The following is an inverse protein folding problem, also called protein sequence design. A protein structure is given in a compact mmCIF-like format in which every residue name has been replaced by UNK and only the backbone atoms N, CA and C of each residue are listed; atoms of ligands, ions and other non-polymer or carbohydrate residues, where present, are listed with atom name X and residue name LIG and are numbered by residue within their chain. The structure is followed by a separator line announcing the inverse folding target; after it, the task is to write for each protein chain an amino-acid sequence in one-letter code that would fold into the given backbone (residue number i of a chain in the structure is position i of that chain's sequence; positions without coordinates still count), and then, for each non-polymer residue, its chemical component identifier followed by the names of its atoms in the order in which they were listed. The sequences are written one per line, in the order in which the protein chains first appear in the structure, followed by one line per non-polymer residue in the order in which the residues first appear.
data_IF_283477468260
#
_entry.id   IF_283477468260
#
_cell.length_a   1.000
_cell.length_b   1.000
_cell.length_c   1.000
_cell.angle_alpha   90.00
_cell.angle_beta   90.00
_cell.angle_gamma   90.00
#
_symmetry.space_group_name_H-M   'P 1'
#
loop_
_entity.id
_entity.type
_entity.pdbx_description
1 polymer ?
#
# COMPACT_ATOMS: atom_id res chain seq x y z
N UNK A 1 -29.61 -0.60 -10.62
CA UNK A 1 -29.94 0.61 -11.46
C UNK A 1 -29.41 1.37 -11.70
N UNK A 2 -28.68 1.18 -13.22
CA UNK A 2 -28.27 1.92 -13.97
C UNK A 2 -28.45 3.53 -14.05
N UNK A 3 -27.49 4.75 -13.63
CA UNK A 3 -28.24 6.09 -13.42
C UNK A 3 -28.55 6.61 -14.82
N UNK A 4 -29.49 7.15 -14.72
CA UNK A 4 -29.92 7.71 -16.17
C UNK A 4 -28.57 8.18 -17.12
N UNK A 5 -28.34 7.68 -18.73
CA UNK A 5 -27.69 8.03 -19.32
C UNK A 5 -27.36 9.31 -19.71
N UNK A 6 -26.21 9.98 -19.22
CA UNK A 6 -26.13 11.29 -19.62
C UNK A 6 -27.01 12.09 -20.93
N UNK A 7 -27.30 13.30 -20.82
CA UNK A 7 -28.01 13.71 -22.17
C UNK A 7 -27.18 13.90 -23.72
N UNK A 8 -25.24 13.94 -23.15
CA UNK A 8 -24.66 13.24 -23.76
C UNK A 8 -23.50 12.74 -23.33
N UNK A 9 -22.96 11.61 -24.18
CA UNK A 9 -21.60 11.05 -23.76
C UNK A 9 -20.44 11.02 -24.81
N UNK A 10 -19.84 12.14 -24.04
CA UNK A 10 -18.26 11.81 -24.89
C UNK A 10 -17.45 10.34 -24.03
N UNK A 11 -16.38 9.86 -25.32
CA UNK A 11 -15.98 8.57 -24.96
C UNK A 11 -14.42 8.50 -25.43
N UNK A 12 -13.91 8.64 -24.72
CA UNK A 12 -12.06 8.97 -25.52
C UNK A 12 -11.44 7.44 -25.27
N UNK A 13 -11.95 6.82 -23.76
CA UNK A 13 -11.26 5.64 -23.77
C UNK A 13 -11.39 4.60 -24.64
N UNK A 14 -11.01 4.83 -26.04
CA UNK A 14 -11.57 3.52 -27.51
C UNK A 14 -11.69 4.81 -28.15
N UNK A 15 -12.12 4.33 -29.83
CA UNK A 15 -12.39 5.08 -30.66
C UNK A 15 -12.95 6.56 -30.48
N UNK A 16 -12.72 7.40 -30.68
CA UNK A 16 -13.21 9.20 -30.24
C UNK A 16 -14.94 9.10 -30.50
N UNK A 17 -15.96 8.94 -29.57
CA UNK A 17 -17.23 8.92 -29.89
C UNK A 17 -18.05 9.99 -28.81
N UNK A 18 -18.97 10.49 -29.78
CA UNK A 18 -20.09 11.86 -28.81
C UNK A 18 -21.30 11.08 -29.20
N UNK A 19 -21.95 10.74 -28.22
CA UNK A 19 -23.38 10.48 -27.96
C UNK A 19 -24.29 11.64 -27.48
N UNK A 20 -25.39 12.07 -28.50
CA UNK A 20 -26.00 12.91 -28.02
C UNK A 20 -27.88 12.55 -28.97
N UNK A 21 -28.64 13.25 -28.45
CA UNK A 21 -30.09 13.49 -28.69
C UNK A 21 -30.55 11.57 -29.42
N UNK A 22 -29.70 10.94 -28.60
CA UNK A 22 -30.66 9.30 -29.15
C UNK A 22 -29.53 8.36 -29.94
N UNK A 23 -28.42 8.86 -30.65
CA UNK A 23 -27.60 8.42 -31.51
C UNK A 23 -25.94 9.24 -31.49
N UNK A 24 -24.89 8.29 -32.08
CA UNK A 24 -23.85 8.79 -32.12
C UNK A 24 -23.68 10.35 -33.39
N UNK A 25 -23.02 11.11 -32.98
CA UNK A 25 -23.07 12.26 -33.79
C UNK A 25 -21.30 12.26 -34.58
N UNK A 26 -21.91 12.64 -36.06
CA UNK A 26 -20.97 12.02 -36.93
C UNK A 26 -19.45 13.32 -36.78
N UNK A 27 -18.75 13.06 -36.49
CA UNK A 27 -17.57 14.48 -35.68
C UNK A 27 -16.80 14.95 -36.75
N UNK A 28 -16.93 14.45 -38.20
CA UNK A 28 -16.62 15.27 -39.25
C UNK A 28 -14.98 14.31 -39.82
N UNK A 29 -14.40 14.98 -40.14
CA UNK A 29 -12.95 14.83 -40.73
C UNK A 29 -12.02 14.78 -39.23
N UNK A 30 -10.79 14.05 -39.74
CA UNK A 30 -9.74 13.71 -38.71
C UNK A 30 -9.14 15.11 -37.68
N UNK A 31 -8.96 16.31 -38.88
CA UNK A 31 -8.71 17.44 -37.52
C UNK A 31 -9.63 17.81 -36.87
N UNK A 32 -10.80 17.55 -36.94
CA UNK A 32 -11.91 17.78 -36.16
C UNK A 32 -11.87 16.91 -35.08
N UNK A 33 -11.73 15.84 -35.44
CA UNK A 33 -12.22 14.74 -34.38
C UNK A 33 -10.90 15.06 -32.98
N UNK A 34 -9.64 15.34 -33.91
CA UNK A 34 -8.32 15.75 -33.09
C UNK A 34 -8.64 16.73 -32.06
N UNK A 35 -9.00 18.33 -32.79
CA UNK A 35 -9.69 18.94 -31.95
C UNK A 35 -10.04 19.07 -30.80
N UNK A 36 -11.29 17.93 -31.13
CA UNK A 36 -12.17 17.72 -29.97
C UNK A 36 -11.62 16.90 -29.06
N UNK A 37 -10.65 15.78 -29.38
CA UNK A 37 -10.23 15.03 -28.44
C UNK A 37 -9.02 15.83 -27.86
N UNK A 38 -8.24 17.07 -28.18
CA UNK A 38 -7.40 17.29 -27.10
C UNK A 38 -7.93 17.99 -26.64
N UNK A 39 -9.16 18.78 -26.58
CA UNK A 39 -10.34 19.32 -25.50
C UNK A 39 -10.51 18.84 -24.58
N UNK A 40 -11.21 17.60 -24.89
CA UNK A 40 -11.93 16.40 -24.02
C UNK A 40 -10.46 16.24 -23.06
N UNK A 41 -9.38 15.95 -23.56
CA UNK A 41 -8.50 15.30 -22.71
C UNK A 41 -7.64 16.25 -21.95
N UNK A 42 -8.13 17.65 -22.44
CA UNK A 42 -7.94 18.93 -20.95
C UNK A 42 -9.17 18.98 -20.32
N UNK A 43 -9.65 18.04 -20.21
CA UNK A 43 -10.94 18.34 -19.53
C UNK A 43 -11.54 19.62 -18.78
N UNK A 44 -12.16 20.06 -19.31
CA UNK A 44 -12.44 21.45 -18.99
C UNK A 44 -11.68 22.90 -19.01
N UNK A 45 -9.99 22.44 -19.05
CA UNK A 45 -9.24 23.30 -18.82
C UNK A 45 -8.72 23.89 -20.21
N UNK A 46 -8.09 25.25 -20.04
CA UNK A 46 -8.01 25.92 -21.14
C UNK A 46 -6.61 25.24 -22.07
N UNK A 47 -6.77 24.77 -23.12
CA UNK A 47 -5.74 24.82 -24.43
C UNK A 47 -5.11 26.15 -24.54
N UNK A 48 -3.96 25.89 -24.46
CA UNK A 48 -3.59 27.46 -25.56
C UNK A 48 -3.88 27.33 -27.31
N UNK A 49 -3.80 28.88 -27.89
CA UNK A 49 -4.20 28.28 -29.18
C UNK A 49 -3.07 27.77 -29.94
N UNK A 50 -1.90 28.20 -29.35
CA UNK A 50 -0.36 27.63 -30.04
C UNK A 50 0.02 26.07 -29.63
N UNK A 51 -0.57 25.87 -28.07
CA UNK A 51 -0.57 24.34 -28.29
C UNK A 51 -1.28 23.58 -29.04
N UNK A 52 -2.71 23.98 -29.44
CA UNK A 52 -3.47 23.39 -30.13
C UNK A 52 -3.24 23.84 -31.84
N UNK A 53 -2.48 24.49 -31.94
CA UNK A 53 -1.98 24.53 -33.33
C UNK A 53 -0.41 23.54 -33.92
N UNK A 54 -0.12 23.52 -32.65
CA UNK A 54 1.17 22.43 -32.52
C UNK A 54 0.96 21.05 -32.72
N UNK A 55 -0.26 20.81 -31.84
CA UNK A 55 -1.19 19.14 -31.66
C UNK A 55 -1.79 19.09 -33.15
N UNK A 56 -2.67 20.46 -33.34
CA UNK A 56 -2.85 19.65 -34.88
C UNK A 56 -2.15 19.64 -35.97
N UNK A 57 -1.03 20.47 -36.58
CA UNK A 57 -0.26 20.79 -37.43
C UNK A 57 1.00 20.36 -37.64
N UNK A 58 1.79 19.97 -36.35
CA UNK A 58 2.99 19.66 -35.93
C UNK A 58 3.58 20.90 -35.80
N UNK A 59 5.08 20.98 -36.68
CA UNK A 59 6.29 21.90 -36.81
C UNK A 59 5.99 22.91 -37.78
N UNK A 60 4.53 22.79 -38.54
CA UNK A 60 4.39 23.13 -39.78
C UNK A 60 4.26 25.30 -39.85
N UNK A 61 5.02 25.58 -40.09
CA UNK A 61 4.58 27.21 -39.90
C UNK A 61 4.10 27.44 -40.93
N UNK A 62 2.55 28.21 -40.42
CA UNK A 62 2.35 29.67 -40.85
C UNK A 62 1.76 30.23 -40.12
N UNK A 63 1.07 31.69 -40.34
CA UNK A 63 0.57 32.45 -39.72
C UNK A 63 -0.88 32.28 -39.76
N UNK A 64 -1.00 31.64 -41.02
CA UNK A 64 -2.21 30.95 -41.91
C UNK A 64 -3.17 30.15 -40.95
N UNK A 65 -2.05 29.28 -39.90
CA UNK A 65 -2.64 28.61 -39.04
C UNK A 65 -3.83 28.73 -37.94
N UNK A 66 -3.52 29.97 -37.74
CA UNK A 66 -3.77 30.31 -36.48
C UNK A 66 -5.41 31.04 -37.23
N UNK A 67 -5.84 31.17 -38.23
CA UNK A 67 -7.15 31.73 -38.87
C UNK A 67 -7.69 30.41 -39.36
N UNK A 68 -6.55 28.91 -39.40
CA UNK A 68 -7.37 27.60 -39.82
C UNK A 68 -8.19 27.27 -38.20
N UNK A 69 -6.97 27.69 -37.47
CA UNK A 69 -7.53 27.08 -35.84
C UNK A 69 -9.15 27.62 -35.44
N UNK A 70 -9.38 28.94 -35.87
CA UNK A 70 -10.55 29.33 -35.82
C UNK A 70 -11.87 28.69 -36.81
N UNK A 71 -11.10 28.56 -37.86
CA UNK A 71 -12.71 28.04 -38.80
C UNK A 71 -12.57 26.24 -38.20
N UNK A 72 -11.55 25.64 -37.97
CA UNK A 72 -12.00 24.48 -37.56
C UNK A 72 -12.69 24.93 -35.61
N UNK A 73 -12.34 25.11 -34.86
CA UNK A 73 -13.25 25.66 -33.87
C UNK A 73 -14.66 26.13 -34.13
N UNK A 74 -14.88 26.83 -35.37
CA UNK A 74 -15.86 27.51 -35.74
C UNK A 74 -17.25 26.48 -36.53
N UNK A 75 -16.39 25.35 -37.31
CA UNK A 75 -16.77 23.97 -37.79
C UNK A 75 -17.32 23.07 -36.16
N UNK A 76 -16.44 22.88 -35.30
CA UNK A 76 -16.81 21.88 -34.13
C UNK A 76 -17.75 22.65 -33.17
N UNK A 77 -17.94 24.29 -33.24
CA UNK A 77 -19.02 24.48 -32.70
C UNK A 77 -20.18 24.57 -33.34
N UNK A 78 -20.68 24.87 -34.43
CA UNK A 78 -21.89 24.18 -35.34
C UNK A 78 -21.98 22.84 -35.14
N UNK A 79 -20.89 21.84 -35.01
CA UNK A 79 -20.78 20.16 -35.60
C UNK A 79 -21.86 19.94 -34.11
N UNK A 80 -21.47 20.52 -32.99
CA UNK A 80 -22.18 19.96 -31.59
C UNK A 80 -23.62 21.09 -31.58
N UNK A 81 -23.64 22.02 -31.98
CA UNK A 81 -24.98 22.64 -31.87
C UNK A 81 -25.84 22.12 -32.59
N UNK A 82 -25.50 21.31 -33.94
CA UNK A 82 -26.62 20.56 -34.65
C UNK A 82 -26.67 19.43 -33.75
N UNK A 83 -26.07 18.75 -33.00
CA UNK A 83 -25.93 17.19 -32.46
C UNK A 83 -26.86 17.96 -31.42
N UNK A 84 -27.33 18.89 -30.79
CA UNK A 84 -28.29 19.22 -29.86
C UNK A 84 -27.41 18.86 -28.51
N UNK A 85 -26.00 18.63 -28.75
CA UNK A 85 -25.04 18.18 -27.43
C UNK A 85 -24.61 19.25 -26.60
N UNK A 86 -25.35 20.29 -26.13
CA UNK A 86 -25.27 21.05 -25.00
C UNK A 86 -23.74 21.30 -24.78
N UNK A 87 -23.28 20.92 -25.55
CA UNK A 87 -21.46 20.86 -24.92
C UNK A 87 -21.08 22.24 -25.74
N UNK A 88 -20.18 23.22 -24.82
CA UNK A 88 -19.95 24.21 -25.32
C UNK A 88 -18.58 24.74 -25.50
N UNK A 89 -17.71 24.71 -26.59
CA UNK A 89 -16.65 25.11 -26.49
C UNK A 89 -16.16 26.68 -26.46
N UNK A 90 -15.80 27.11 -25.39
CA UNK A 90 -15.56 28.23 -25.11
C UNK A 90 -14.40 28.80 -25.69
N UNK A 91 -14.05 30.54 -25.98
CA UNK A 91 -12.46 31.06 -25.72
C UNK A 91 -12.18 31.90 -24.60
N UNK A 92 -11.13 31.28 -24.01
CA UNK A 92 -10.58 31.22 -22.90
C UNK A 92 -9.16 31.75 -22.62
N UNK A 93 -8.90 33.12 -22.88
CA UNK A 93 -7.21 33.18 -23.37
C UNK A 93 -6.49 32.38 -22.08
N UNK A 94 -5.62 31.66 -22.95
CA UNK A 94 -4.90 31.82 -23.97
C UNK A 94 -5.17 31.31 -25.31
N UNK A 95 -6.27 30.76 -24.93
CA UNK A 95 -6.95 29.53 -26.03
C UNK A 95 -8.37 29.01 -26.35
N UNK A 96 -8.62 28.01 -25.97
CA UNK A 96 -10.09 27.29 -25.60
C UNK A 96 -9.87 26.13 -24.96
N UNK A 97 -11.64 25.94 -24.43
CA UNK A 97 -11.83 25.01 -23.20
C UNK A 97 -13.06 24.45 -24.38
N UNK A 98 -13.39 23.39 -23.44
CA UNK A 98 -14.90 22.45 -23.80
C UNK A 98 -15.88 22.49 -22.22
N UNK A 99 -16.33 22.64 -22.45
CA UNK A 99 -17.22 22.90 -21.00
C UNK A 99 -18.23 21.84 -20.86
N UNK A 100 -17.93 20.34 -20.16
CA UNK A 100 -17.80 19.24 -19.80
C UNK A 100 -18.00 19.05 -18.62
N UNK A 101 -19.23 17.71 -18.28
CA UNK A 101 -19.54 18.03 -16.96
C UNK A 101 -18.48 16.66 -16.76
N UNK A 102 -18.29 16.59 -15.45
CA UNK A 102 -18.10 14.84 -14.50
C UNK A 102 -18.33 13.35 -15.37
N UNK A 103 -19.62 13.47 -15.53
CA UNK A 103 -20.66 12.02 -16.09
C UNK A 103 -20.63 12.64 -17.46
N UNK A 104 -20.21 13.38 -18.07
CA UNK A 104 -20.61 13.44 -19.91
C UNK A 104 -19.13 13.03 -20.19
N UNK A 105 -18.40 12.23 -19.58
CA UNK A 105 -16.72 12.02 -20.45
C UNK A 105 -16.57 10.76 -19.13
N UNK A 106 -16.38 10.13 -20.07
CA UNK A 106 -15.89 8.23 -20.07
C UNK A 106 -14.41 8.72 -19.27
N UNK A 107 -13.51 9.01 -19.55
CA UNK A 107 -12.69 9.34 -18.61
C UNK A 107 -12.53 10.00 -17.14
N UNK A 108 -13.28 11.06 -16.99
CA UNK A 108 -13.43 11.47 -15.90
C UNK A 108 -14.15 10.59 -14.56
N UNK A 109 -15.03 9.95 -15.38
CA UNK A 109 -15.75 8.43 -15.01
C UNK A 109 -15.11 7.63 -14.46
N UNK A 110 -13.90 7.23 -15.26
CA UNK A 110 -13.42 6.11 -15.01
C UNK A 110 -12.14 6.35 -14.01
N UNK A 111 -11.63 7.93 -13.74
CA UNK A 111 -10.64 8.41 -12.45
C UNK A 111 -11.59 8.37 -11.79
N UNK A 112 -13.00 9.24 -11.51
CA UNK A 112 -13.46 9.14 -10.49
C UNK A 112 -13.84 8.08 -9.92
N UNK A 113 -14.08 6.81 -10.34
CA UNK A 113 -14.24 5.13 -9.93
C UNK A 113 -13.36 4.74 -9.65
N UNK A 114 -11.68 4.77 -10.11
CA UNK A 114 -10.75 4.31 -9.72
C UNK A 114 -10.39 4.87 -8.58
N UNK A 115 -10.69 6.31 -8.10
CA UNK A 115 -10.33 7.12 -6.81
C UNK A 115 -11.03 6.50 -5.98
N UNK A 116 -12.37 6.01 -6.02
CA UNK A 116 -13.73 5.84 -5.07
C UNK A 116 -13.29 4.22 -4.96
N UNK A 117 -12.59 3.41 -5.85
CA UNK A 117 -12.19 1.82 -5.80
C UNK A 117 -10.53 1.60 -4.95
N UNK A 118 -9.31 2.84 -5.08
CA UNK A 118 -8.51 2.97 -3.94
C UNK A 118 -8.95 3.15 -2.81
N UNK A 119 -9.83 4.02 -2.61
CA UNK A 119 -10.28 4.76 -1.19
C UNK A 119 -11.25 3.96 -0.44
N UNK A 120 -11.64 2.64 -1.28
CA UNK A 120 -12.65 1.73 -0.64
C UNK A 120 -11.43 0.29 -0.10
N UNK A 121 -10.35 0.19 -0.98
CA UNK A 121 -9.07 -0.56 -0.58
C UNK A 121 -8.50 -0.12 0.63
N UNK A 122 -8.04 1.15 1.00
CA UNK A 122 -7.58 2.35 1.57
C UNK A 122 -8.48 1.45 3.26
N UNK A 123 -9.75 1.81 3.23
CA UNK A 123 -11.03 1.30 3.96
C UNK A 123 -10.74 -0.02 4.05
N UNK A 124 -10.49 -1.38 3.99
CA UNK A 124 -10.72 -2.21 3.91
C UNK A 124 -11.92 -2.79 3.68
N UNK A 125 -12.37 -2.22 2.37
CA UNK A 125 -13.77 -2.78 1.89
C UNK A 125 -13.17 -3.25 0.73
N UNK A 126 -12.36 -4.25 0.36
CA UNK A 126 -11.92 -4.63 -1.30
C UNK A 126 -12.99 -5.02 -2.17
N UNK A 127 -14.02 -5.77 -1.72
CA UNK A 127 -15.44 -6.42 -2.64
C UNK A 127 -15.77 -5.02 -3.17
N UNK A 128 -16.05 -3.84 -2.74
CA UNK A 128 -16.41 -2.82 -3.10
C UNK A 128 -15.46 -1.97 -4.11
N UNK A 129 -14.16 -2.14 -3.29
CA UNK A 129 -13.21 -1.93 -4.83
C UNK A 129 -12.94 -2.57 -5.85
N UNK A 130 -13.38 -3.98 -5.72
CA UNK A 130 -13.03 -4.83 -7.16
C UNK A 130 -14.36 -4.15 -7.63
N UNK A 131 -15.63 -3.89 -7.14
CA UNK A 131 -16.73 -3.57 -7.96
C UNK A 131 -16.50 -1.92 -8.70
N UNK A 132 -16.50 -1.24 -8.08
CA UNK A 132 -15.95 0.16 -8.85
C UNK A 132 -14.60 0.16 -9.61
N UNK A 133 -13.55 -0.68 -9.81
CA UNK A 133 -12.45 -1.15 -10.64
C UNK A 133 -13.09 -2.08 -11.77
N UNK A 134 -13.59 -2.60 -11.91
CA UNK A 134 -14.13 -3.07 -12.83
C UNK A 134 -15.24 -2.31 -13.38
N UNK A 135 -16.03 -1.86 -12.96
CA UNK A 135 -17.05 -0.72 -13.59
C UNK A 135 -16.40 0.16 -14.45
N UNK A 136 -14.87 0.93 -13.63
CA UNK A 136 -14.14 1.37 -14.17
C UNK A 136 -13.62 1.05 -15.42
N UNK A 137 -13.16 -0.05 -15.53
CA UNK A 137 -12.66 -0.88 -16.66
C UNK A 137 -13.14 -0.90 -17.78
N UNK A 138 -14.57 -1.36 -17.57
CA UNK A 138 -15.57 -1.53 -18.78
C UNK A 138 -15.59 -0.19 -19.33
N UNK A 139 -15.04 0.73 -18.70
CA UNK A 139 -15.64 2.35 -19.58
C UNK A 139 -14.10 2.24 -20.92
N UNK A 140 -13.37 1.19 -20.55
CA UNK A 140 -12.29 1.26 -22.13
C UNK A 140 -12.97 0.24 -22.91
N UNK A 141 -13.15 0.44 -23.95
CA UNK A 141 -13.32 -0.58 -25.44
C UNK A 141 -12.14 -0.37 -26.42
N UNK A 142 -11.29 -1.11 -26.04
CA UNK A 142 -9.97 -0.62 -26.72
C UNK A 142 -8.74 0.27 -26.31
N UNK A 143 -8.12 0.24 -27.07
CA UNK A 143 -6.75 1.66 -27.02
C UNK A 143 -7.44 2.77 -26.94
N UNK A 144 -6.81 3.55 -26.25
CA UNK A 144 -7.53 5.25 -26.23
C UNK A 144 -7.16 5.95 -27.19
N UNK A 145 -8.02 6.74 -27.47
CA UNK A 145 -8.43 6.99 -28.95
C UNK A 145 -7.82 6.51 -30.64
N UNK A 146 -8.19 5.42 -30.36
CA UNK A 146 -7.50 4.14 -30.93
C UNK A 146 -7.92 4.99 -32.89
N UNK A 147 -8.67 5.49 -32.91
CA UNK A 147 -8.76 6.19 -34.54
C UNK A 147 -8.08 7.55 -35.24
N UNK A 148 -7.05 7.73 -33.95
CA UNK A 148 -6.16 8.69 -34.10
C UNK A 148 -5.19 8.46 -33.10
N UNK A 149 -4.73 7.17 -32.97
CA UNK A 149 -3.27 6.66 -32.18
C UNK A 149 -1.95 6.92 -33.17
N UNK A 150 -1.91 6.95 -34.37
CA UNK A 150 -0.96 7.43 -35.04
C UNK A 150 -0.89 9.11 -35.18
N UNK A 151 -1.33 10.14 -34.07
CA UNK A 151 -1.39 11.58 -34.30
C UNK A 151 -0.12 11.35 -33.22
N UNK A 152 1.21 12.30 -34.02
CA UNK A 152 2.10 12.28 -33.25
C UNK A 152 2.12 13.36 -32.20
N UNK A 153 1.13 14.59 -31.97
CA UNK A 153 0.48 15.45 -31.14
C UNK A 153 -0.10 14.84 -30.03
N UNK A 154 -0.23 13.49 -29.64
CA UNK A 154 -1.17 13.12 -28.97
C UNK A 154 -0.28 11.91 -28.24
N UNK A 155 0.63 11.64 -28.65
CA UNK A 155 1.27 9.99 -28.00
C UNK A 155 1.79 10.28 -26.60
N UNK A 156 1.99 11.36 -26.18
CA UNK A 156 2.18 11.97 -24.24
C UNK A 156 1.19 11.38 -24.36
N UNK A 157 0.20 12.21 -24.26
CA UNK A 157 -1.38 11.86 -23.66
C UNK A 157 -1.94 10.15 -23.68
N UNK A 158 -1.68 9.62 -25.02
CA UNK A 158 -2.11 8.42 -25.07
C UNK A 158 -1.65 7.61 -24.19
N UNK A 159 0.28 8.10 -24.05
CA UNK A 159 0.97 7.02 -23.08
C UNK A 159 0.53 7.18 -21.60
N UNK A 160 0.07 8.38 -21.23
CA UNK A 160 -0.64 8.49 -19.82
C UNK A 160 -1.82 7.35 -19.57
N UNK A 161 -2.56 7.71 -20.47
CA UNK A 161 -3.92 6.97 -20.34
C UNK A 161 -3.85 5.79 -20.22
N UNK A 162 -2.83 4.95 -21.39
CA UNK A 162 -2.42 3.79 -21.04
C UNK A 162 -1.49 3.15 -19.41
N UNK A 163 -0.65 4.06 -18.80
CA UNK A 163 -0.46 4.53 -17.68
C UNK A 163 -1.55 4.10 -16.26
N UNK A 164 -2.48 5.01 -16.84
CA UNK A 164 -4.02 5.55 -16.08
C UNK A 164 -4.38 3.67 -15.75
N UNK A 165 -4.58 3.60 -17.28
CA UNK A 165 -5.17 2.07 -17.20
C UNK A 165 -4.18 1.25 -16.49
N UNK A 166 -3.14 0.91 -16.43
CA UNK A 166 -2.29 0.21 -16.03
C UNK A 166 -2.17 0.04 -14.67
N UNK A 167 -2.16 0.93 -14.17
CA UNK A 167 -2.21 1.53 -12.24
C UNK A 167 -3.82 1.10 -11.54
N UNK A 168 -5.04 0.98 -12.65
CA UNK A 168 -6.21 1.07 -12.03
C UNK A 168 -6.40 -0.62 -12.79
N UNK A 169 -5.97 -1.39 -12.92
CA UNK A 169 -5.70 -2.85 -12.85
C UNK A 169 -5.07 -3.47 -11.93
N UNK A 170 -3.88 -3.09 -11.97
CA UNK A 170 -2.74 -2.73 -10.61
C UNK A 170 -3.94 -2.85 -9.34
N UNK A 171 -4.33 -2.07 -8.86
CA UNK A 171 -5.15 -1.60 -8.12
C UNK A 171 -6.23 -2.65 -8.00
N UNK A 172 -6.80 -3.19 -9.30
CA UNK A 172 -7.87 -3.97 -9.06
C UNK A 172 -6.86 -5.77 -8.60
N UNK A 173 -5.62 -5.81 -9.17
CA UNK A 173 -5.08 -7.03 -8.56
C UNK A 173 -4.79 -7.05 -6.93
N UNK A 174 -4.55 -5.88 -6.36
CA UNK A 174 -4.28 -6.04 -5.44
C UNK A 174 -5.58 -5.68 -4.58
N UNK A 175 -6.91 -5.95 -4.69
CA UNK A 175 -8.37 -5.77 -3.92
C UNK A 175 -8.61 -7.15 -4.23
N UNK A 176 -8.44 -7.81 -5.21
CA UNK A 176 -8.44 -9.28 -5.90
C UNK A 176 -7.54 -10.20 -4.54
N UNK A 177 -6.01 -9.79 -4.54
CA UNK A 177 -5.38 -10.47 -3.41
C UNK A 177 -5.64 -9.81 -1.83
N UNK A 178 -6.34 -9.21 -1.68
CA UNK A 178 -6.79 -8.80 -0.29
C UNK A 178 -7.89 -9.80 0.08
N UNK A 179 -9.14 -9.72 -1.13
CA UNK A 179 -10.22 -10.71 -1.17
C UNK A 179 -9.61 -12.59 -0.98
N UNK A 180 -8.22 -12.51 -0.98
CA UNK A 180 -7.96 -13.89 -1.03
C UNK A 180 -7.56 -15.17 -2.38
N UNK A 181 -7.80 -14.17 -3.40
CA UNK A 181 -8.64 -15.01 -4.49
C UNK A 181 -7.02 -14.47 -5.27
N UNK A 182 -6.07 -15.49 -5.06
CA UNK A 182 -4.54 -15.37 -5.45
C UNK A 182 -4.73 -16.15 -6.78
N UNK A 183 -5.19 -17.47 -6.64
CA UNK A 183 -5.33 -18.19 -7.98
C UNK A 183 -6.04 -17.77 -9.42
N UNK A 184 -6.59 -17.23 -9.24
CA UNK A 184 -7.81 -16.74 -10.04
C UNK A 184 -7.06 -15.57 -10.80
N UNK A 185 -6.44 -14.45 -10.01
CA UNK A 185 -5.27 -13.45 -10.79
C UNK A 185 -4.67 -13.52 -11.55
N UNK A 186 -4.00 -15.20 -11.26
CA UNK A 186 -2.48 -15.27 -12.09
C UNK A 186 -2.21 -15.34 -13.23
N UNK A 187 -3.20 -16.15 -13.80
CA UNK A 187 -2.89 -16.11 -15.45
C UNK A 187 -2.85 -14.72 -15.81
N UNK A 188 -4.03 -13.35 -15.71
CA UNK A 188 -4.00 -12.69 -16.21
C UNK A 188 -2.76 -11.56 -15.57
N UNK A 189 -2.27 -12.05 -14.59
CA UNK A 189 -0.72 -11.35 -14.04
C UNK A 189 0.22 -11.24 -14.87
N UNK A 190 0.16 -12.52 -15.26
CA UNK A 190 1.31 -13.53 -15.94
C UNK A 190 1.38 -13.01 -17.74
N UNK A 191 -0.06 -12.57 -17.92
CA UNK A 191 -0.31 -12.19 -19.65
C UNK A 191 0.17 -10.30 -19.32
N UNK A 192 -0.41 -10.06 -18.26
CA UNK A 192 0.05 -8.26 -17.88
C UNK A 192 1.58 -7.98 -17.37
N UNK A 193 2.53 -9.20 -17.26
CA UNK A 193 3.95 -8.98 -16.87
C UNK A 193 4.47 -9.62 -18.42
N UNK A 194 3.93 -10.31 -18.82
CA UNK A 194 4.35 -10.49 -20.42
C UNK A 194 4.58 -9.56 -21.22
N UNK A 195 3.08 -8.70 -21.24
CA UNK A 195 3.25 -7.28 -21.83
C UNK A 195 3.88 -5.96 -21.46
N UNK A 196 4.08 -5.89 -20.35
CA UNK A 196 4.99 -4.79 -19.80
C UNK A 196 5.94 -5.24 -18.93
N UNK A 197 6.90 -6.24 -19.04
CA UNK A 197 8.11 -6.39 -18.38
C UNK A 197 9.19 -5.65 -17.49
N UNK A 198 9.15 -4.57 -17.82
CA UNK A 198 9.78 -3.25 -17.11
C UNK A 198 8.61 -3.16 -15.67
N UNK A 199 7.33 -3.43 -15.74
CA UNK A 199 6.32 -2.82 -14.42
C UNK A 199 6.96 -3.69 -13.72
N UNK A 200 7.90 -3.51 -12.24
CA UNK A 200 8.05 -4.17 -11.74
C UNK A 200 6.52 -4.63 -10.31
N UNK A 201 5.99 -3.08 -10.38
CA UNK A 201 4.95 -3.26 -9.69
C UNK A 201 3.99 -4.90 -10.06
N UNK A 202 3.38 -4.67 -11.48
CA UNK A 202 2.90 -6.31 -11.60
C UNK A 202 3.09 -7.38 -11.39
N UNK A 203 4.84 -7.12 -11.22
CA UNK A 203 5.05 -8.33 -11.36
C UNK A 203 5.50 -8.46 -9.79
N UNK A 204 5.25 -7.70 -8.76
CA UNK A 204 5.51 -8.00 -7.66
C UNK A 204 3.68 -8.59 -6.88
N UNK A 205 2.79 -8.11 -7.92
CA UNK A 205 1.71 -8.33 -7.60
C UNK A 205 1.62 -10.20 -7.49
N UNK A 206 2.43 -10.44 -9.02
CA UNK A 206 2.62 -11.78 -9.80
C UNK A 206 3.24 -13.05 -8.56
N UNK A 207 4.37 -12.03 -7.86
CA UNK A 207 5.24 -13.10 -7.21
C UNK A 207 4.47 -13.35 -5.74
N UNK A 208 3.42 -12.31 -5.18
CA UNK A 208 2.70 -12.71 -4.13
C UNK A 208 1.10 -13.13 -4.32
N UNK A 209 0.55 -13.26 -5.69
CA UNK A 209 -0.17 -14.58 -6.08
C UNK A 209 0.35 -15.76 -6.16
N UNK A 210 1.33 -15.82 -6.68
CA UNK A 210 2.13 -17.32 -6.86
C UNK A 210 2.42 -17.96 -5.66
N UNK A 211 3.12 -17.34 -4.86
CA UNK A 211 3.57 -17.45 -3.76
C UNK A 211 2.39 -17.95 -2.69
N UNK A 212 1.63 -16.64 -2.04
CA UNK A 212 0.26 -17.28 -1.13
C UNK A 212 -0.55 -18.50 -2.06
N UNK A 213 -0.74 -18.67 -3.13
CA UNK A 213 -0.98 -19.97 -3.68
C UNK A 213 -0.08 -21.43 -4.17
N UNK A 214 1.16 -21.13 -3.06
CA UNK A 214 1.85 -22.30 -2.57
C UNK A 214 2.86 -22.64 -3.54
N UNK A 215 2.62 -21.99 -4.59
CA UNK A 215 3.82 -21.74 -5.91
C UNK A 215 5.04 -21.01 -5.57
N UNK A 216 5.55 -21.24 -4.68
CA UNK A 216 7.31 -20.54 -4.21
C UNK A 216 8.59 -20.35 -5.40
N UNK A 217 8.46 -22.25 -5.80
CA UNK A 217 9.44 -22.20 -6.99
C UNK A 217 8.73 -20.99 -8.36
N UNK A 218 7.38 -21.35 -7.89
CA UNK A 218 7.03 -19.95 -9.63
C UNK A 218 7.40 -18.14 -9.47
N UNK A 219 7.29 -18.30 -8.10
CA UNK A 219 7.63 -16.60 -7.59
C UNK A 219 8.52 -16.39 -7.83
N UNK A 220 9.63 -17.08 -7.64
CA UNK A 220 11.37 -16.99 -7.91
C UNK A 220 12.01 -17.24 -8.77
N UNK A 221 10.96 -17.75 -10.01
CA UNK A 221 11.12 -18.09 -11.41
C UNK A 221 11.01 -16.25 -11.76
N UNK A 222 9.82 -16.05 -11.92
CA UNK A 222 9.46 -14.63 -12.11
C UNK A 222 10.21 -13.36 -11.42
N UNK A 223 10.81 -13.97 -10.32
CA UNK A 223 11.79 -12.71 -9.99
C UNK A 223 13.46 -13.24 -10.54
N UNK A 224 13.78 -14.17 -10.65
CA UNK A 224 14.73 -13.63 -11.39
C UNK A 224 15.06 -13.65 -12.93
N UNK A 225 13.42 -13.73 -13.82
CA UNK A 225 13.30 -13.13 -14.85
C UNK A 225 13.19 -12.05 -14.65
N UNK A 226 12.91 -11.08 -13.88
CA UNK A 226 12.36 -9.86 -13.60
C UNK A 226 13.77 -8.75 -13.54
N UNK A 227 14.79 -9.49 -12.52
CA UNK A 227 16.13 -9.18 -12.45
C UNK A 227 16.75 -9.42 -13.75
N UNK A 228 17.16 -10.21 -14.53
CA UNK A 228 16.99 -10.50 -15.83
C UNK A 228 16.93 -9.10 -16.81
N UNK A 229 15.59 -9.19 -16.87
CA UNK A 229 15.29 -7.85 -17.61
C UNK A 229 15.64 -6.48 -17.05
N UNK A 230 15.55 -5.97 -16.12
CA UNK A 230 15.90 -4.84 -15.87
C UNK A 230 17.28 -4.64 -15.72
N UNK A 231 18.18 -5.89 -15.87
CA UNK A 231 19.72 -5.79 -16.17
C UNK A 231 19.75 -5.46 -17.58
N UNK A 232 19.45 -6.22 -18.19
CA UNK A 232 19.16 -6.17 -19.83
C UNK A 232 19.16 -4.73 -20.63
N UNK A 233 17.80 -4.21 -19.95
CA UNK A 233 16.69 -3.09 -20.53
C UNK A 233 17.12 -2.04 -19.80
N UNK A 234 17.79 -1.75 -18.51
CA UNK A 234 18.43 -0.59 -17.98
C UNK A 234 19.17 -0.35 -17.40
N UNK A 235 20.06 -1.88 -17.18
CA UNK A 235 21.52 -1.96 -16.42
C UNK A 235 21.20 -1.16 -14.85
N UNK A 236 19.90 -1.99 -14.31
CA UNK A 236 19.47 -1.82 -12.98
C UNK A 236 19.16 -2.71 -12.44
N UNK A 237 19.36 -3.26 -11.20
CA UNK A 237 18.99 -3.67 -10.06
C UNK A 237 17.32 -3.70 -9.85
N UNK A 238 16.63 -5.04 -9.21
CA UNK A 238 15.11 -4.61 -8.64
C UNK A 238 14.96 -3.73 -7.63
N UNK A 239 14.11 -3.00 -7.57
CA UNK A 239 13.31 -2.44 -6.44
C UNK A 239 13.04 -2.75 -5.66
N UNK A 240 12.94 -1.76 -4.43
CA UNK A 240 12.73 -2.38 -2.89
C UNK A 240 12.03 -4.01 -2.98
N UNK A 241 11.11 -3.42 -3.30
CA UNK A 241 9.46 -4.01 -3.23
C UNK A 241 9.83 -5.53 -3.89
N UNK A 242 10.67 -5.53 -4.87
CA UNK A 242 10.86 -7.15 -5.47
C UNK A 242 12.10 -7.77 -4.93
N UNK A 243 12.83 -7.03 -3.98
CA UNK A 243 13.93 -7.53 -3.55
C UNK A 243 13.47 -7.87 -1.63
N UNK A 244 12.43 -7.05 -1.38
CA UNK A 244 11.67 -7.68 0.08
C UNK A 244 11.04 -8.90 -0.17
N UNK A 245 10.19 -9.17 -1.45
CA UNK A 245 9.37 -10.32 -1.97
C UNK A 245 10.46 -11.25 -2.27
N UNK A 246 11.86 -11.24 -2.67
CA UNK A 246 12.56 -12.48 -2.87
C UNK A 246 13.18 -13.10 -1.72
N UNK A 247 13.30 -11.82 -0.42
CA UNK A 247 14.14 -12.07 0.92
C UNK A 247 12.98 -12.70 1.65
N UNK A 248 11.38 -12.47 1.49
CA UNK A 248 10.36 -12.99 2.30
C UNK A 248 9.91 -14.41 1.98
N UNK A 249 10.04 -14.97 0.31
CA UNK A 249 9.86 -16.12 -0.42
C UNK A 249 11.20 -17.46 0.11
N UNK A 250 12.51 -16.71 0.11
CA UNK A 250 13.45 -17.45 0.23
C UNK A 250 13.36 -18.10 1.77
N UNK A 251 12.75 -17.03 2.73
CA UNK A 251 12.56 -17.42 4.17
C UNK A 251 11.58 -18.11 4.49
N UNK A 252 10.70 -18.38 3.37
CA UNK A 252 8.90 -18.95 3.45
C UNK A 252 8.82 -18.15 4.71
N UNK A 253 8.67 -17.01 4.61
CA UNK A 253 7.47 -15.90 5.54
C UNK A 253 6.02 -16.04 5.25
N UNK A 254 4.86 -16.51 6.16
CA UNK A 254 4.31 -16.41 6.14
C UNK A 254 3.50 -14.88 5.71
N UNK A 255 3.34 -15.12 4.46
CA UNK A 255 2.39 -13.63 3.42
C UNK A 255 0.94 -13.46 3.68
N UNK A 256 0.44 -14.77 4.42
CA UNK A 256 -0.91 -15.09 4.42
C UNK A 256 -1.78 -13.42 5.35
N UNK A 257 -2.56 -12.88 5.11
CA UNK A 257 -3.01 -12.18 6.34
C UNK A 257 -2.56 -10.29 6.39
N UNK A 258 -1.54 -10.39 6.21
CA UNK A 258 -0.69 -8.96 6.31
C UNK A 258 -1.42 -7.55 5.30
N UNK A 259 -2.77 -8.02 4.73
CA UNK A 259 -3.51 -7.19 3.94
C UNK A 259 -4.61 -6.76 4.80
N UNK A 260 -5.63 -7.94 5.46
CA UNK A 260 -6.26 -8.02 5.92
C UNK A 260 -6.76 -7.91 7.17
N UNK A 261 -5.58 -6.98 8.01
CA UNK A 261 -5.49 -6.69 9.37
C UNK A 261 -6.02 -5.15 8.94
N UNK A 262 -6.76 -4.62 9.82
CA UNK A 262 -7.62 -2.86 10.32
C UNK A 262 -5.76 -2.47 10.39
N UNK A 263 -6.25 -1.02 10.64
CA UNK A 263 -5.14 -0.36 11.29
C UNK A 263 -3.77 -0.65 12.10
N UNK A 264 -2.88 -1.57 11.91
CA UNK A 264 -1.68 -2.08 13.05
C UNK A 264 -1.29 -0.89 13.76
N UNK A 265 -1.17 -1.07 14.98
CA UNK A 265 -0.68 -0.48 16.04
C UNK A 265 0.30 -0.77 16.57
N UNK A 266 1.44 -0.24 17.03
CA UNK A 266 2.58 -0.29 18.06
C UNK A 266 1.90 0.09 19.53
N UNK A 267 2.23 -0.84 20.62
CA UNK A 267 2.09 -0.81 21.94
C UNK A 267 3.07 -0.46 22.18
N UNK A 268 3.79 0.32 23.06
CA UNK A 268 5.02 0.15 24.39
C UNK A 268 4.77 0.94 25.38
N UNK A 269 5.68 1.43 26.63
CA UNK A 269 5.69 1.65 27.56
C UNK A 269 6.60 3.19 27.56
N UNK A 270 5.97 4.33 27.94
CA UNK A 270 6.95 5.73 28.06
C UNK A 270 7.73 5.59 29.38
N UNK A 271 8.71 6.58 29.61
CA UNK A 271 9.38 6.54 30.46
C UNK A 271 8.72 7.23 32.02
N UNK A 272 7.82 7.56 31.89
CA UNK A 272 6.58 7.29 33.13
C UNK A 272 5.94 6.36 33.72
N UNK A 273 5.94 5.41 32.36
CA UNK A 273 5.74 3.95 32.28
C UNK A 273 4.22 3.84 32.13
N UNK A 274 3.45 4.81 31.52
CA UNK A 274 2.50 4.41 30.94
C UNK A 274 2.32 4.03 29.39
N UNK A 275 1.51 3.46 29.21
CA UNK A 275 1.31 2.36 28.15
C UNK A 275 1.07 3.42 27.13
N UNK A 276 1.41 3.61 25.65
CA UNK A 276 1.12 4.41 24.45
C UNK A 276 0.70 3.35 23.62
N UNK A 277 -0.33 3.80 22.58
CA UNK A 277 -0.93 2.99 21.22
C UNK A 277 -0.65 4.05 20.10
N UNK A 278 0.08 3.88 19.15
CA UNK A 278 0.28 4.32 18.10
C UNK A 278 0.11 4.01 16.88
N UNK A 279 -1.17 4.18 16.35
CA UNK A 279 -1.86 3.75 15.32
C UNK A 279 -0.79 4.10 14.29
N UNK A 280 -0.76 2.90 13.22
CA UNK A 280 0.44 2.81 11.91
C UNK A 280 -0.98 2.83 10.66
N UNK A 281 -0.98 4.12 10.63
CA UNK A 281 -1.95 4.44 9.24
C UNK A 281 -1.00 4.42 7.92
N UNK A 282 -1.46 3.52 6.93
CA UNK A 282 -0.89 3.56 5.89
C UNK A 282 -0.46 4.86 4.72
N UNK A 283 -1.01 5.92 4.98
CA UNK A 283 -0.83 7.29 4.66
C UNK A 283 -0.12 7.83 5.02
N UNK A 284 0.44 7.62 6.43
CA UNK A 284 1.17 8.57 6.79
C UNK A 284 2.91 7.86 7.12
N UNK A 285 3.08 6.72 6.32
CA UNK A 285 4.09 5.95 5.79
C UNK A 285 5.56 7.05 5.61
N UNK A 286 6.55 6.93 5.52
CA UNK A 286 7.01 6.41 7.12
C UNK A 286 6.57 7.02 8.43
N UNK A 287 6.50 5.81 9.12
CA UNK A 287 6.23 6.22 10.55
C UNK A 287 7.67 6.59 11.27
N UNK A 288 8.27 7.64 11.45
CA UNK A 288 9.44 7.45 12.14
C UNK A 288 9.50 7.28 13.81
N UNK A 289 10.47 6.72 14.12
CA UNK A 289 10.56 5.94 15.41
C UNK A 289 12.21 6.88 15.78
N UNK A 290 12.16 7.53 17.16
CA UNK A 290 13.43 8.01 17.42
C UNK A 290 13.41 8.96 18.48
N UNK A 291 14.75 9.46 19.05
CA UNK A 291 14.72 10.26 20.53
C UNK A 291 14.41 11.68 20.33
N UNK A 292 14.18 12.38 18.84
CA UNK A 292 13.58 13.46 18.80
C UNK A 292 12.64 13.33 19.04
N UNK A 293 11.87 14.65 19.72
CA UNK A 293 10.14 14.70 19.62
C UNK A 293 9.71 14.95 18.62
N UNK A 294 10.47 14.99 17.36
CA UNK A 294 9.55 15.29 15.96
C UNK A 294 9.25 13.82 15.33
N UNK A 295 10.03 12.91 15.97
CA UNK A 295 8.82 11.66 15.52
C UNK A 295 8.15 11.17 15.60
N UNK A 296 7.06 10.95 14.84
CA UNK A 296 5.81 10.29 15.10
C UNK A 296 5.72 9.23 16.42
N UNK A 297 6.97 8.18 16.68
CA UNK A 297 7.13 7.48 18.02
C UNK A 297 8.42 8.52 18.29
N UNK A 298 8.45 8.87 19.72
CA UNK A 298 9.03 9.68 20.27
C UNK A 298 9.37 9.11 21.95
N UNK A 299 10.82 8.13 21.72
CA UNK A 299 11.33 7.79 22.50
C UNK A 299 12.49 8.63 23.53
N UNK A 300 11.73 10.40 24.23
CA UNK A 300 12.81 10.82 24.53
C UNK A 300 13.84 10.28 25.59
N UNK A 301 13.48 9.60 26.05
CA UNK A 301 13.68 9.13 27.91
C UNK A 301 14.71 7.95 27.80
N UNK A 302 14.81 7.23 26.44
CA UNK A 302 16.04 5.28 26.03
C UNK A 302 17.33 6.41 25.71
N UNK A 303 18.46 6.92 25.96
CA UNK A 303 19.57 7.19 25.82
C UNK A 303 20.29 6.31 24.56
N UNK A 304 19.85 4.76 24.72
CA UNK A 304 20.37 4.45 23.87
C UNK A 304 19.95 4.44 22.01
N UNK A 305 18.91 5.36 22.24
CA UNK A 305 17.69 5.56 20.93
C UNK A 305 18.49 6.61 20.16
N UNK A 306 19.01 6.82 19.15
CA UNK A 306 19.08 7.83 18.25
C UNK A 306 18.30 8.65 17.78
N UNK A 307 18.53 9.90 17.69
CA UNK A 307 17.63 10.98 17.61
C UNK A 307 16.33 10.60 16.45
N UNK A 308 16.65 9.84 15.16
CA UNK A 308 16.45 9.05 14.09
C UNK A 308 16.98 8.08 14.42
N UNK A 309 15.95 7.15 14.86
CA UNK A 309 16.54 5.51 14.79
C UNK A 309 16.17 4.59 14.13
N UNK A 310 14.72 4.43 13.52
CA UNK A 310 14.48 3.29 12.88
C UNK A 310 12.90 4.47 12.13
N UNK A 311 12.56 3.54 10.41
CA UNK A 311 11.48 4.15 10.38
C UNK A 311 10.78 2.88 9.77
N UNK A 312 9.78 3.06 10.04
CA UNK A 312 8.15 1.84 9.50
C UNK A 312 7.72 2.67 8.14
N UNK A 313 7.96 1.55 7.66
CA UNK A 313 7.17 2.09 6.39
C UNK A 313 6.29 0.82 6.24
N UNK A 314 5.16 1.27 4.73
CA UNK A 314 4.46 0.50 4.83
C UNK A 314 4.99 0.49 2.97
N UNK A 315 4.98 -1.32 3.06
CA UNK A 315 4.68 -2.09 1.71
C UNK A 315 3.41 -2.85 1.51
N UNK A 316 3.99 -3.23 0.31
CA UNK A 316 2.05 -4.31 0.13
C UNK A 316 2.35 -5.60 0.61
N UNK A 317 3.69 -6.21 1.09
CA UNK A 317 4.18 -7.45 2.03
C UNK A 317 3.33 -6.34 3.49
N UNK A 318 3.04 -5.39 3.88
CA UNK A 318 3.04 -5.18 5.28
C UNK A 318 4.02 -4.13 5.72
N UNK A 319 4.18 -3.87 7.03
CA UNK A 319 4.13 -2.74 7.86
C UNK A 319 6.14 -3.38 7.47
N UNK A 320 7.20 -2.79 7.37
CA UNK A 320 8.74 -2.82 7.53
C UNK A 320 9.36 -2.10 8.26
N UNK A 321 9.94 -2.74 9.48
CA UNK A 321 11.50 -1.63 9.97
C UNK A 321 12.44 -1.49 9.06
N UNK A 322 12.70 -0.49 8.82
CA UNK A 322 14.06 0.10 8.33
C UNK A 322 15.14 0.53 9.58
N UNK A 323 16.00 0.10 9.59
CA UNK A 323 16.90 0.67 10.70
C UNK A 323 17.67 1.35 9.80
N UNK A 324 18.12 2.60 10.82
CA UNK A 324 18.96 3.73 10.43
C UNK A 324 20.18 4.18 11.34
N UNK A 325 19.85 3.44 12.67
CA UNK A 325 20.69 3.76 13.60
C UNK A 325 21.57 3.85 14.04
N UNK A 326 22.46 4.30 15.14
CA UNK A 326 24.02 3.71 15.59
C UNK A 326 24.28 2.17 16.16
N UNK A 327 22.57 1.65 17.02
CA UNK A 327 23.37 0.36 17.87
C UNK A 327 22.32 -0.01 17.34
N UNK A 328 21.72 -0.44 16.36
CA UNK A 328 21.19 -1.32 15.48
C UNK A 328 19.73 -1.08 16.25
N UNK A 329 18.48 -1.78 15.41
CA UNK A 329 17.42 -2.20 15.98
C UNK A 329 17.55 -3.73 15.96
N UNK A 330 16.56 -4.59 16.64
CA UNK A 330 15.86 -5.74 16.33
C UNK A 330 15.05 -6.16 16.21
N UNK A 331 14.26 -7.66 15.44
CA UNK A 331 12.89 -7.96 15.97
C UNK A 331 12.73 -9.32 16.08
N UNK A 332 12.09 -9.81 17.21
CA UNK A 332 11.61 -10.73 17.59
C UNK A 332 13.62 -11.27 18.39
N UNK A 333 14.32 -10.39 18.73
CA UNK A 333 15.60 -10.55 19.05
C UNK A 333 16.72 -10.54 17.86
N UNK A 334 16.58 -10.53 16.75
CA UNK A 334 17.13 -10.43 15.78
C UNK A 334 17.56 -9.63 14.93
N UNK A 335 18.85 -8.99 14.96
CA UNK A 335 19.56 -7.54 14.29
C UNK A 335 18.86 -7.44 13.05
N UNK A 336 18.25 -6.09 12.73
CA UNK A 336 17.64 -6.32 11.26
C UNK A 336 18.69 -5.13 10.38
N UNK A 337 19.31 -6.23 9.00
CA UNK A 337 19.98 -5.62 8.40
C UNK A 337 19.36 -4.85 7.09
N UNK A 338 19.04 -3.67 7.50
CA UNK A 338 18.36 -3.42 5.95
C UNK A 338 17.59 -2.92 6.64
N UNK A 339 16.47 -3.82 5.89
CA UNK A 339 14.60 -3.70 5.29
C UNK A 339 14.45 -4.99 6.55
N UNK A 340 13.21 -5.05 7.26
CA UNK A 340 12.38 -6.70 7.76
C UNK A 340 11.39 -6.56 7.83
N UNK A 341 10.10 -6.96 7.54
CA UNK A 341 8.58 -7.12 7.37
C UNK A 341 8.56 -7.71 9.15
N UNK A 342 7.39 -6.99 9.49
CA UNK A 342 6.93 -6.90 10.77
C UNK A 342 5.50 -7.97 10.19
N UNK A 343 5.45 -8.59 11.66
CA UNK A 343 4.28 -9.91 12.02
C UNK A 343 3.64 -9.49 13.23
N UNK A 344 2.27 -9.71 13.35
CA UNK A 344 1.34 -9.34 14.61
C UNK A 344 2.12 -10.66 15.40
N UNK A 345 2.20 -9.49 16.71
CA UNK A 345 2.90 -9.65 17.82
C UNK A 345 4.52 -9.59 18.02
N UNK A 346 4.84 -9.24 16.67
CA UNK A 346 6.31 -8.90 16.52
C UNK A 346 7.15 -7.54 18.04
N UNK A 347 7.75 -8.14 18.56
CA UNK A 347 8.59 -7.37 19.10
C UNK A 347 10.26 -6.63 18.48
N UNK A 348 9.57 -5.31 18.34
CA UNK A 348 10.65 -4.38 17.81
C UNK A 348 11.86 -3.55 18.92
N UNK A 349 12.77 -3.90 19.23
CA UNK A 349 13.60 -3.51 20.19
C UNK A 349 14.47 -2.04 19.64
N UNK A 350 14.11 -0.93 19.93
CA UNK A 350 14.64 0.11 19.77
C UNK A 350 15.74 0.98 20.96
N UNK A 351 17.14 0.95 20.91
CA UNK A 351 17.55 1.15 22.38
C UNK A 351 17.36 0.00 23.44
N UNK A 352 16.88 0.67 24.26
CA UNK A 352 16.14 -0.39 25.38
C UNK A 352 14.95 -1.14 25.60
N UNK A 353 13.99 0.13 24.62
CA UNK A 353 12.47 0.08 24.58
C UNK A 353 12.07 -0.72 23.76
N UNK A 354 10.97 -1.97 23.86
CA UNK A 354 10.77 -2.80 23.00
C UNK A 354 8.91 -2.04 22.63
N UNK A 355 9.33 -2.20 21.18
CA UNK A 355 7.59 -2.14 20.91
C UNK A 355 6.31 -2.94 20.17
N UNK A 356 5.70 -3.44 20.98
CA UNK A 356 4.73 -4.49 20.24
C UNK A 356 4.38 -4.06 19.02
N UNK A 357 4.49 -4.55 17.99
CA UNK A 357 3.62 -4.65 16.83
C UNK A 357 2.32 -5.44 16.69
N UNK A 358 1.27 -5.20 16.79
CA UNK A 358 0.19 -6.00 16.42
C UNK A 358 -0.66 -5.34 15.35
N UNK A 359 -1.14 -6.40 14.38
CA UNK A 359 -2.14 -5.93 13.65
C UNK A 359 -3.41 -6.64 13.67
N UNK A 360 -4.15 -5.21 13.59
CA UNK A 360 -5.91 -5.67 13.97
C UNK A 360 -6.20 -6.42 13.35
N UNK A 361 -7.10 -7.98 14.30
CA UNK A 361 -7.57 -8.65 13.31
C UNK A 361 -9.01 -8.17 12.66
N UNK A 362 -9.60 -9.12 12.04
CA UNK A 362 -11.03 -8.21 11.20
C UNK A 362 -11.71 -7.60 12.34
N UNK A 363 -12.09 -6.30 12.13
CA UNK A 363 -13.06 -5.83 13.48
C UNK A 363 -14.73 -6.10 12.99
N UNK A 364 -14.67 -7.16 13.43
CA UNK A 364 -16.53 -7.43 13.62
C UNK A 364 -16.89 -6.68 14.81
N UNK A 365 -16.89 -5.53 14.78
CA UNK A 365 -17.73 -4.83 15.14
C UNK A 365 -18.34 -2.88 14.99
N UNK A 366 -19.34 -2.23 14.97
CA UNK A 366 -19.26 -0.73 14.96
C UNK A 366 -18.54 0.29 15.44
N UNK A 367 -17.81 0.76 15.40
CA UNK A 367 -17.03 1.96 16.20
C UNK A 367 -17.83 2.71 17.27
N UNK A 368 -17.11 2.20 18.27
CA UNK A 368 -17.35 3.16 19.40
C UNK A 368 -16.91 4.14 19.21
N UNK A 369 -17.54 5.81 20.12
CA UNK A 369 -16.64 7.03 20.05
C UNK A 369 -15.06 6.32 20.90
N UNK A 370 -14.25 7.33 21.10
CA UNK A 370 -13.61 7.69 21.75
C UNK A 370 -13.41 7.60 22.81
N UNK A 371 -14.53 7.39 24.05
CA UNK A 371 -13.86 7.05 25.21
C UNK A 371 -12.86 6.17 26.28
N UNK A 372 -12.52 6.68 26.83
CA UNK A 372 -11.05 6.19 27.97
C UNK A 372 -11.16 5.11 28.56
N UNK A 373 -11.15 3.84 27.16
CA UNK A 373 -10.96 2.34 27.80
C UNK A 373 -9.58 2.42 28.58
N UNK A 374 -9.71 2.71 30.31
CA UNK A 374 -8.42 1.90 30.94
C UNK A 374 -8.41 0.44 31.20
N UNK A 375 -7.29 0.12 30.56
CA UNK A 375 -6.99 -1.27 30.11
C UNK A 375 -6.62 -2.27 31.55
N UNK A 376 -7.83 -2.41 31.61
CA UNK A 376 -8.03 -3.97 32.35
C UNK A 376 -7.94 -5.41 31.91
N UNK A 377 -7.06 -5.43 31.29
CA UNK A 377 -6.31 -6.37 30.32
C UNK A 377 -5.25 -7.24 31.47
N UNK A 378 -4.44 -6.86 31.65
CA UNK A 378 -3.04 -7.49 32.64
C UNK A 378 -3.48 -8.11 33.22
N UNK A 379 -4.28 -8.61 34.57
CA UNK A 379 -4.78 -9.58 35.50
C UNK A 379 -5.35 -10.31 35.05
N UNK A 380 -5.93 -10.63 33.80
CA UNK A 380 -6.94 -11.79 33.73
C UNK A 380 -5.69 -13.24 33.37
N UNK A 381 -4.37 -12.22 32.55
CA UNK A 381 -3.38 -13.79 32.01
C UNK A 381 -2.77 -14.22 33.25
N UNK A 382 -3.24 -14.10 34.37
CA UNK A 382 -2.02 -14.33 35.78
C UNK A 382 -3.13 -14.59 36.77
N UNK A 383 -4.24 -14.79 36.65
CA UNK A 383 -5.05 -15.27 37.76
C UNK A 383 -5.28 -16.41 37.91
N UNK A 384 -4.55 -16.66 39.29
CA UNK A 384 -4.64 -18.14 39.64
C UNK A 384 -3.49 -18.92 39.40
N UNK A 385 -1.97 -18.44 38.96
CA UNK A 385 -0.90 -18.76 38.78
C UNK A 385 -0.20 -19.77 39.84
N UNK A 386 0.19 -20.78 39.71
CA UNK A 386 0.50 -21.88 41.10
C UNK A 386 1.68 -21.00 42.01
N UNK A 387 2.18 -20.81 43.08
CA UNK A 387 2.69 -20.19 43.80
C UNK A 387 4.18 -20.13 42.94
N UNK A 388 4.71 -21.69 42.91
CA UNK A 388 6.30 -21.87 41.92
C UNK A 388 6.21 -20.78 40.65
N UNK A 389 4.95 -20.88 40.10
CA UNK A 389 4.81 -20.16 38.46
C UNK A 389 4.94 -18.66 38.75
N UNK A 390 4.11 -17.98 40.11
CA UNK A 390 4.56 -16.84 40.52
C UNK A 390 5.94 -15.91 40.81
N UNK A 391 6.37 -16.97 41.36
CA UNK A 391 7.85 -16.74 41.96
C UNK A 391 9.12 -16.67 41.02
N UNK A 392 8.61 -17.74 39.79
CA UNK A 392 9.64 -18.13 38.87
C UNK A 392 9.42 -16.94 38.07
N UNK A 393 8.08 -16.55 37.61
CA UNK A 393 7.94 -15.05 37.11
C UNK A 393 8.43 -13.81 37.75
N UNK A 394 8.52 -13.23 39.18
CA UNK A 394 8.53 -12.08 39.74
C UNK A 394 9.76 -11.99 39.69
N UNK A 395 11.20 -13.10 39.92
CA UNK A 395 12.77 -13.36 39.63
C UNK A 395 12.64 -13.24 38.59
N UNK A 396 12.10 -13.64 37.42
CA UNK A 396 12.54 -13.00 36.21
C UNK A 396 12.36 -11.70 36.00
N UNK A 397 11.49 -10.97 36.61
CA UNK A 397 11.17 -9.46 36.16
C UNK A 397 11.68 -9.00 37.04
N UNK A 398 12.30 -9.10 38.47
CA UNK A 398 13.12 -8.59 39.46
C UNK A 398 14.46 -8.70 38.80
N UNK A 399 15.53 -9.69 37.93
CA UNK A 399 16.46 -9.42 37.45
C UNK A 399 17.04 -8.14 36.92
N UNK A 400 18.22 -7.92 36.99
CA UNK A 400 18.83 -6.67 36.48
C UNK A 400 18.94 -6.56 35.09
N UNK A 401 18.23 -5.79 34.06
CA UNK A 401 19.09 -6.17 32.61
C UNK A 401 20.55 -6.33 32.52
N UNK A 402 20.54 -7.62 31.74
CA UNK A 402 21.95 -8.45 31.48
C UNK A 402 22.26 -9.50 32.48
N UNK A 403 21.37 -9.72 33.93
CA UNK A 403 21.81 -10.12 35.04
C UNK A 403 22.17 -12.32 34.06
N UNK A 404 21.42 -12.48 33.12
CA UNK A 404 21.25 -13.44 32.64
C UNK A 404 22.63 -14.04 31.32
N UNK A 405 23.53 -12.79 31.20
CA UNK A 405 24.75 -12.61 30.10
C UNK A 405 25.89 -14.08 31.04
N UNK A 406 25.98 -14.71 31.92
CA UNK A 406 26.82 -15.54 32.32
C UNK A 406 26.57 -16.72 33.36
N UNK A 407 26.18 -17.58 33.21
CA UNK A 407 25.75 -18.96 33.66
C UNK A 407 24.51 -19.69 32.71
N UNK A 408 23.65 -20.58 32.78
CA UNK A 408 22.54 -20.62 32.56
C UNK A 408 21.18 -20.09 33.83
N UNK A 409 20.11 -19.56 32.86
CA UNK A 409 19.18 -18.68 33.87
C UNK A 409 18.80 -19.58 34.79
N UNK A 410 18.31 -20.59 34.52
CA UNK A 410 17.37 -22.04 35.05
C UNK A 410 17.95 -22.28 36.35
N UNK A 411 19.56 -22.59 36.17
CA UNK A 411 20.65 -22.57 37.41
C UNK A 411 20.50 -21.47 38.49
N UNK A 412 20.35 -19.80 37.29
CA UNK A 412 20.60 -18.84 38.74
C UNK A 412 19.06 -18.40 39.12
N UNK A 413 18.09 -19.10 38.28
CA UNK A 413 16.62 -18.73 39.04
C UNK A 413 16.22 -19.84 40.43
N UNK A 414 17.17 -20.94 40.00
CA UNK A 414 16.99 -22.24 40.72
C UNK A 414 17.65 -21.90 41.95
N UNK A 415 18.95 -21.41 42.22
CA UNK A 415 19.45 -20.76 43.38
C UNK A 415 18.82 -20.10 43.89
N UNK A 416 18.50 -18.92 43.06
CA UNK A 416 18.04 -17.90 43.95
C UNK A 416 16.23 -18.20 44.98
N UNK A 417 15.84 -19.41 44.18
CA UNK A 417 14.32 -19.36 44.51
C UNK A 417 14.43 -20.98 45.63
N UNK A 418 15.68 -21.36 45.97
CA UNK A 418 15.99 -22.71 46.51
C UNK A 418 15.00 -24.49 45.87
N UNK A 419 14.76 -24.09 44.40
CA UNK A 419 14.11 -25.29 43.72
C UNK A 419 15.11 -25.76 43.20
N UNK A 420 14.65 -27.10 42.50
CA UNK A 420 15.58 -28.03 41.40
C UNK A 420 15.29 -27.32 40.31
N UNK A 421 16.64 -27.23 39.20
CA UNK A 421 16.75 -26.49 38.07
C UNK A 421 15.71 -27.69 36.55
N UNK A 422 15.27 -28.46 37.47
CA UNK A 422 14.30 -29.21 36.45
C UNK A 422 12.62 -28.46 36.86
N UNK A 423 12.78 -28.09 38.11
CA UNK A 423 11.22 -27.91 38.40
C UNK A 423 11.20 -26.42 37.48
N UNK A 424 11.93 -25.57 37.91
CA UNK A 424 12.40 -24.02 37.40
C UNK A 424 12.78 -24.14 35.92
N UNK A 425 13.43 -25.11 34.80
CA UNK A 425 12.70 -25.56 33.67
C UNK A 425 11.13 -25.65 33.44
N UNK A 426 10.68 -26.46 33.74
CA UNK A 426 9.45 -27.01 33.34
C UNK A 426 8.48 -26.29 33.99
N UNK A 427 8.39 -24.76 34.79
CA UNK A 427 7.87 -24.22 34.97
C UNK A 427 8.17 -22.48 33.82
N UNK A 428 9.56 -22.61 33.72
CA UNK A 428 9.54 -21.65 32.29
C UNK A 428 9.28 -21.69 31.32
N UNK A 429 9.12 -23.21 30.67
CA UNK A 429 8.42 -23.53 29.39
C UNK A 429 7.14 -23.38 29.93
N UNK A 430 6.12 -23.67 31.00
CA UNK A 430 4.48 -23.46 30.82
C UNK A 430 4.47 -21.83 30.61
N UNK A 431 5.43 -20.84 31.46
CA UNK A 431 5.02 -19.63 31.35
C UNK A 431 5.57 -19.28 29.69
N UNK A 432 6.77 -19.67 29.25
CA UNK A 432 6.44 -19.37 27.63
C UNK A 432 5.41 -19.72 27.31
N UNK A 433 4.95 -20.78 27.22
CA UNK A 433 3.99 -20.88 26.29
C UNK A 433 2.39 -20.14 26.70
N UNK A 434 2.28 -20.21 28.25
CA UNK A 434 1.10 -18.90 28.48
C UNK A 434 1.13 -17.90 28.02
N UNK A 435 2.03 -16.76 27.64
CA UNK A 435 3.01 -15.46 27.32
C UNK A 435 3.42 -15.68 25.87
N UNK A 436 3.08 -16.67 25.21
CA UNK A 436 3.51 -16.74 23.75
C UNK A 436 4.96 -16.61 23.43
N UNK A 437 6.08 -16.78 23.78
CA UNK A 437 7.43 -16.69 23.97
C UNK A 437 7.83 -18.01 23.20
N UNK A 438 8.39 -18.11 22.53
CA UNK A 438 8.98 -19.42 21.63
C UNK A 438 10.49 -19.88 22.81
N UNK A 439 10.55 -21.15 22.81
CA UNK A 439 11.60 -21.74 23.87
C UNK A 439 12.22 -21.93 22.71
N UNK A 440 13.24 -20.92 22.79
CA UNK A 440 14.96 -20.54 22.72
C UNK A 440 15.89 -20.76 23.38
N UNK A 441 15.96 -21.91 23.98
CA UNK A 441 17.05 -22.30 25.21
C UNK A 441 17.40 -21.22 26.30
N UNK A 442 18.48 -20.38 26.31
CA UNK A 442 19.07 -19.76 27.00
C UNK A 442 18.52 -18.10 26.79
N UNK A 443 18.02 -17.81 25.76
CA UNK A 443 17.47 -17.05 25.53
C UNK A 443 16.04 -16.50 25.68
N UNK A 444 15.42 -18.13 26.15
CA UNK A 444 13.92 -17.80 26.21
C UNK A 444 13.30 -16.81 27.73
N UNK A 445 14.26 -16.81 28.88
CA UNK A 445 14.20 -16.19 29.74
C UNK A 445 14.30 -14.35 29.68
N UNK A 446 15.80 -14.05 29.19
CA UNK A 446 15.08 -12.66 28.33
C UNK A 446 14.20 -12.07 27.60
N UNK A 447 13.65 -13.21 26.87
CA UNK A 447 12.50 -13.30 26.23
C UNK A 447 11.05 -13.30 26.88
N UNK A 448 11.07 -14.06 27.94
CA UNK A 448 9.66 -13.94 29.01
C UNK A 448 9.50 -12.60 29.67
N UNK A 449 10.40 -12.38 30.03
CA UNK A 449 10.60 -11.20 30.88
C UNK A 449 10.63 -10.01 30.14
N UNK A 450 10.43 -10.06 28.97
CA UNK A 450 10.46 -9.03 28.11
C UNK A 450 9.37 -8.93 27.53
N UNK A 451 8.20 -9.66 27.50
CA UNK A 451 7.06 -10.17 26.74
C UNK A 451 6.45 -10.14 28.28
N UNK A 452 6.91 -10.36 29.65
CA UNK A 452 6.17 -9.90 30.67
C UNK A 452 5.85 -8.80 30.83
N UNK A 453 6.68 -7.73 30.68
CA UNK A 453 7.09 -6.41 30.93
C UNK A 453 6.14 -5.34 30.44
N UNK A 454 6.17 -6.27 28.85
CA UNK A 454 4.98 -5.46 27.74
C UNK A 454 3.53 -5.12 27.98
N UNK A 455 2.99 -6.71 28.35
CA UNK A 455 2.31 -7.15 28.54
C UNK A 455 1.58 -6.40 30.58
N UNK A 456 2.22 -5.66 31.08
CA UNK A 456 2.42 -4.96 32.42
C UNK A 456 1.91 -5.87 33.13
N UNK A 457 2.07 -6.98 33.21
CA UNK A 457 2.76 -7.78 34.48
C UNK A 457 3.53 -6.98 35.14
N UNK A 458 3.77 -7.04 36.87
CA UNK A 458 4.51 -6.58 37.79
C UNK A 458 4.56 -7.50 38.95
N UNK A 459 5.46 -7.67 39.27
CA UNK A 459 5.99 -8.02 40.57
C UNK A 459 5.01 -8.02 41.95
N UNK A 460 4.25 -8.68 42.02
CA UNK A 460 3.35 -8.70 42.82
C UNK A 460 4.88 -9.18 44.52
#
# INVERSE_FOLDING_TARGET
MSAPEPPVSCRVLGPLEVHAGGGPLPLGGRKQRLLLAVLLLASGRTVSADRLVDLLWGEEPSDKVRNTLQVNVSTLRKLLLAGETGLTVARREPGYAIDIAPDELDLLRFRAAVDEGRSALRAGRPDAAVTLLDEALALWRGAALADLADEPGLQAELGALEEDRLAAVGTRMEAHLALGRHAEITPELSDLVAAAPLHEHLRALLVLALYRSGRAADALVVLRQGRRVLAEELGADPGPELRDLERAVLASEDLRGVEREGNPFLVFTDGGGAQRVVVLDRARSPVTVGRSPDNAVGLSWDPEVSRAHARLEWCRLGWVLVDASRNGSLVDGKEVRGRRLLRDGAVVTVGTTPLLFRSSGPASAPAAEPDRATVQGSGALLRGLPPVESDVLAAVLAAAPGAFRVGRPEELLAEALALPVEEVDAVLGALCRRLGVRDSGPARVPDLGTRARVLGIVPT
#
